data_IF_316210368848
#
_entry.id   IF_316210368848
#
_cell.length_a   1.000
_cell.length_b   1.000
_cell.length_c   1.000
_cell.angle_alpha   90.00
_cell.angle_beta   90.00
_cell.angle_gamma   90.00
#
_symmetry.space_group_name_H-M   'P 1'
#
loop_
_entity.id
_entity.type
_entity.pdbx_description
1 polymer ?
#
# COMPACT_ATOMS: atom_id res chain seq x y z
N UNK A 1 24.28 5.29 -26.98
CA UNK A 1 23.43 4.06 -26.47
C UNK A 1 22.80 4.49 -24.44
N UNK A 2 21.27 4.50 -24.33
CA UNK A 2 21.88 4.50 -22.51
C UNK A 2 21.53 3.35 -22.59
N UNK A 3 22.76 3.57 -21.05
CA UNK A 3 22.55 2.37 -20.02
C UNK A 3 21.36 1.63 -19.21
N UNK A 4 21.15 0.82 -20.19
CA UNK A 4 20.38 -0.51 -19.68
C UNK A 4 20.60 -0.78 -17.95
N UNK A 5 19.48 0.01 -17.01
CA UNK A 5 19.65 -0.09 -15.68
C UNK A 5 19.34 -1.66 -15.73
N UNK A 6 19.73 -2.92 -15.31
CA UNK A 6 19.26 -3.89 -14.61
C UNK A 6 18.20 -3.55 -13.88
N UNK A 7 16.87 -3.61 -14.01
CA UNK A 7 15.90 -3.84 -12.74
C UNK A 7 16.21 -5.18 -11.91
N UNK A 8 16.14 -4.16 -10.76
CA UNK A 8 16.62 -5.69 -9.34
C UNK A 8 15.64 -6.86 -9.79
N UNK A 9 16.41 -7.90 -9.92
CA UNK A 9 15.61 -9.36 -9.39
C UNK A 9 14.57 -9.13 -8.85
N UNK A 10 12.96 -9.36 -9.24
CA UNK A 10 11.66 -8.71 -8.09
C UNK A 10 11.35 -10.14 -7.67
N UNK A 11 11.74 -10.30 -6.41
CA UNK A 11 11.53 -11.65 -5.67
C UNK A 11 10.25 -11.72 -5.96
N UNK A 12 10.06 -12.53 -6.54
CA UNK A 12 8.16 -13.31 -7.08
C UNK A 12 7.56 -13.41 -6.00
N UNK A 13 6.48 -12.87 -5.80
CA UNK A 13 5.73 -13.50 -5.06
C UNK A 13 5.51 -14.66 -5.04
N UNK A 14 5.82 -15.76 -4.73
CA UNK A 14 5.97 -17.12 -4.29
C UNK A 14 4.10 -17.50 -4.80
N UNK A 15 3.29 -18.41 -5.30
CA UNK A 15 2.05 -18.84 -5.53
C UNK A 15 1.92 -19.59 -3.74
N UNK A 16 2.41 -19.66 -2.44
CA UNK A 16 1.86 -19.63 -1.74
C UNK A 16 0.78 -18.84 -1.05
N UNK A 17 0.60 -18.82 -0.12
CA UNK A 17 0.25 -18.33 0.99
C UNK A 17 1.31 -17.36 2.01
N UNK A 18 1.29 -16.49 2.22
CA UNK A 18 1.88 -15.25 2.99
C UNK A 18 0.92 -14.69 4.62
N UNK A 19 1.30 -14.01 5.21
CA UNK A 19 1.17 -13.74 6.31
C UNK A 19 1.31 -12.44 6.83
N UNK A 20 0.38 -11.37 7.55
CA UNK A 20 1.07 -10.54 8.03
C UNK A 20 1.63 -10.70 9.23
N UNK A 21 2.97 -9.60 9.16
CA UNK A 21 4.11 -9.84 10.17
C UNK A 21 3.96 -8.86 11.21
N UNK A 22 3.61 -8.60 12.43
CA UNK A 22 4.12 -7.61 13.63
C UNK A 22 5.19 -7.62 13.85
N UNK A 23 5.66 -6.54 14.55
CA UNK A 23 7.22 -6.39 15.35
C UNK A 23 7.62 -7.10 16.39
N UNK A 24 6.89 -7.45 17.46
CA UNK A 24 6.95 -8.53 18.29
C UNK A 24 7.56 -9.76 17.92
N UNK A 25 6.76 -10.19 17.02
CA UNK A 25 7.38 -11.86 16.00
C UNK A 25 8.20 -12.03 15.60
N UNK A 26 8.87 -10.74 15.11
CA UNK A 26 10.14 -10.58 13.88
C UNK A 26 11.08 -11.36 14.27
N UNK A 27 11.60 -11.60 15.44
CA UNK A 27 12.81 -11.96 16.55
C UNK A 27 12.33 -13.51 15.71
N UNK A 28 11.66 -13.76 16.23
CA UNK A 28 10.62 -15.36 16.54
C UNK A 28 11.25 -15.68 15.07
N UNK A 29 10.75 -15.08 14.10
CA UNK A 29 10.71 -15.53 12.31
C UNK A 29 12.02 -15.33 11.47
N UNK A 30 13.08 -14.63 12.30
CA UNK A 30 14.34 -14.51 12.24
C UNK A 30 15.27 -16.24 12.78
N UNK A 31 14.64 -15.70 13.92
CA UNK A 31 15.72 -17.33 14.45
C UNK A 31 14.86 -18.70 13.69
N UNK A 32 13.64 -18.94 13.46
CA UNK A 32 13.24 -20.12 13.60
C UNK A 32 12.75 -20.29 12.33
N UNK A 33 12.70 -19.42 11.05
CA UNK A 33 12.79 -19.20 9.56
C UNK A 33 11.67 -20.46 9.69
N UNK A 34 10.34 -20.26 9.72
CA UNK A 34 9.67 -21.11 9.17
C UNK A 34 9.14 -20.97 7.44
N UNK A 35 8.65 -21.83 7.25
CA UNK A 35 8.23 -22.14 5.93
C UNK A 35 7.31 -21.60 5.13
N UNK A 36 7.28 -20.42 5.26
CA UNK A 36 6.11 -19.40 5.07
C UNK A 36 6.88 -18.84 3.60
N UNK A 37 5.29 -18.21 2.72
CA UNK A 37 5.89 -17.67 0.96
C UNK A 37 6.20 -16.58 1.77
N UNK A 38 6.07 -15.53 1.86
CA UNK A 38 5.96 -14.11 2.37
C UNK A 38 5.51 -13.78 3.30
N UNK A 39 5.58 -12.43 3.48
CA UNK A 39 5.16 -11.15 4.83
C UNK A 39 5.02 -10.40 4.35
N UNK A 40 3.59 -9.76 4.98
CA UNK A 40 2.81 -8.69 4.84
C UNK A 40 3.29 -7.33 6.04
N UNK A 41 3.45 -6.51 6.12
CA UNK A 41 3.93 -5.62 7.19
C UNK A 41 3.51 -4.41 7.00
N UNK A 42 3.24 -3.56 7.76
CA UNK A 42 2.47 -1.99 7.68
C UNK A 42 3.38 -1.09 7.77
N UNK A 43 3.47 -0.33 6.85
CA UNK A 43 4.16 0.24 6.15
C UNK A 43 4.89 1.61 6.91
N UNK A 44 3.31 1.94 8.07
CA UNK A 44 3.99 3.09 8.79
C UNK A 44 4.33 2.77 10.02
N UNK A 45 4.52 1.11 10.49
CA UNK A 45 5.45 0.83 11.65
C UNK A 45 7.23 0.63 11.50
N UNK A 46 7.42 1.31 10.36
CA UNK A 46 8.82 1.24 9.51
C UNK A 46 8.91 2.91 9.00
N UNK A 47 8.16 3.87 8.90
CA UNK A 47 8.79 5.05 8.51
C UNK A 47 9.04 5.85 9.40
N UNK A 48 9.39 5.64 10.76
CA UNK A 48 10.67 6.11 11.85
C UNK A 48 12.00 5.44 11.52
N UNK A 49 12.58 5.78 12.81
CA UNK A 49 13.95 4.81 13.05
C UNK A 49 13.91 4.19 13.94
N UNK A 50 14.75 3.37 14.48
CA UNK A 50 15.10 2.55 15.57
C UNK A 50 15.29 0.73 14.81
N UNK A 51 15.36 -0.45 16.02
CA UNK A 51 15.72 -1.16 15.87
C UNK A 51 14.80 -2.12 14.33
N UNK A 52 13.65 -1.71 14.77
CA UNK A 52 12.41 -2.43 13.69
C UNK A 52 13.20 -2.34 11.96
N UNK A 53 13.54 -1.75 11.79
CA UNK A 53 14.17 -1.43 9.92
C UNK A 53 15.03 -2.41 9.84
N UNK A 54 15.97 -2.74 10.87
CA UNK A 54 17.09 -3.49 10.73
C UNK A 54 16.80 -5.44 10.64
N UNK A 55 15.56 -5.60 11.75
CA UNK A 55 15.05 -6.60 11.88
C UNK A 55 14.26 -7.03 10.30
N UNK A 56 13.72 -6.14 9.51
CA UNK A 56 12.59 -6.58 8.18
C UNK A 56 14.09 -7.10 7.49
N UNK A 57 14.87 -5.56 7.33
CA UNK A 57 16.42 -5.97 6.34
C UNK A 57 16.75 -7.61 6.63
N UNK A 58 16.80 -7.76 7.96
CA UNK A 58 17.38 -9.45 7.53
C UNK A 58 16.43 -10.42 7.21
N UNK A 59 14.79 -9.79 7.54
CA UNK A 59 13.92 -10.83 7.15
C UNK A 59 13.65 -10.70 5.47
N UNK A 60 14.20 -9.20 4.70
CA UNK A 60 14.07 -9.55 3.81
C UNK A 60 15.16 -10.50 2.52
N UNK A 61 16.22 -11.00 3.36
CA UNK A 61 16.95 -11.90 2.79
C UNK A 61 16.35 -12.82 2.74
N UNK A 62 15.27 -12.85 2.56
CA UNK A 62 14.92 -14.64 2.74
C UNK A 62 13.31 -15.01 2.27
N UNK A 63 12.59 -13.78 3.07
CA UNK A 63 11.51 -13.84 2.47
C UNK A 63 11.01 -12.58 1.42
N UNK A 64 10.05 -12.39 0.59
CA UNK A 64 9.42 -11.77 -0.21
C UNK A 64 8.91 -10.43 0.54
N UNK A 65 8.76 -9.42 0.74
CA UNK A 65 8.43 -8.17 1.69
C UNK A 65 6.68 -7.74 0.89
N UNK A 66 5.64 -7.43 1.59
CA UNK A 66 4.56 -6.70 0.98
C UNK A 66 4.61 -5.81 2.34
N UNK A 67 4.65 -4.85 1.80
CA UNK A 67 4.72 -2.95 2.54
C UNK A 67 2.95 -2.48 2.20
N UNK A 68 2.55 -2.75 3.54
CA UNK A 68 0.63 -2.49 3.06
C UNK A 68 0.29 -1.13 4.32
N UNK A 69 0.03 0.05 3.40
CA UNK A 69 -0.20 1.05 4.07
C UNK A 69 -1.31 1.70 4.38
N UNK A 70 -1.47 2.58 5.41
CA UNK A 70 -3.29 2.86 5.95
C UNK A 70 -3.09 4.54 6.06
N UNK A 71 -1.69 4.80 5.39
CA UNK A 71 -1.58 6.40 5.51
C UNK A 71 -1.49 7.28 4.39
N UNK A 72 -1.67 6.90 3.36
CA UNK A 72 -1.39 8.35 1.65
C UNK A 72 -2.68 8.51 1.68
N UNK A 73 -3.94 8.55 2.58
CA UNK A 73 -5.48 8.76 2.52
C UNK A 73 -5.35 9.14 0.77
N UNK A 74 -5.63 8.50 -0.19
CA UNK A 74 -5.65 9.08 -1.42
C UNK A 74 -6.94 9.69 -1.68
N UNK A 75 -8.24 9.32 -0.82
CA UNK A 75 -9.31 9.81 -1.29
C UNK A 75 -9.65 11.43 -0.52
N UNK A 76 -8.95 11.90 0.10
CA UNK A 76 -8.59 12.96 0.95
C UNK A 76 -8.75 14.25 -0.07
N UNK A 77 -9.37 15.23 0.33
CA UNK A 77 -9.83 16.61 -0.21
C UNK A 77 -8.08 17.07 -0.42
N UNK A 78 -7.71 16.76 0.76
CA UNK A 78 -6.61 17.55 0.84
C UNK A 78 -4.93 16.71 -0.54
N UNK A 79 -3.83 17.89 -0.86
CA UNK A 79 -2.86 17.75 -1.70
C UNK A 79 -2.49 16.36 -1.16
N UNK A 80 -1.81 15.18 -1.83
CA UNK A 80 -0.81 14.32 -1.37
C UNK A 80 0.15 14.68 -0.43
N UNK A 81 0.53 14.10 0.77
CA UNK A 81 1.34 14.36 1.74
C UNK A 81 2.62 13.79 1.31
N UNK A 82 3.58 14.72 1.05
CA UNK A 82 4.54 14.81 0.14
C UNK A 82 5.84 14.14 0.92
N UNK A 83 5.64 14.76 2.35
CA UNK A 83 6.27 13.76 3.22
C UNK A 83 6.16 12.25 4.04
N UNK A 84 4.96 12.26 4.01
CA UNK A 84 5.16 10.71 3.92
C UNK A 84 5.15 9.84 2.33
N UNK A 85 5.12 10.93 1.50
CA UNK A 85 5.44 9.71 0.38
C UNK A 85 7.26 9.68 -0.06
N UNK A 86 7.58 11.04 1.00
CA UNK A 86 9.39 10.79 0.46
C UNK A 86 9.85 9.34 1.19
N UNK A 87 8.88 9.28 2.52
CA UNK A 87 9.17 8.49 3.63
C UNK A 87 8.95 6.88 3.22
N UNK A 88 7.86 7.05 2.09
CA UNK A 88 7.62 5.42 1.86
C UNK A 88 8.39 5.21 0.61
N UNK A 89 8.76 6.11 0.06
CA UNK A 89 9.66 6.46 -1.36
C UNK A 89 11.42 5.39 -0.99
N UNK A 90 11.62 6.04 0.15
CA UNK A 90 12.96 5.45 1.00
C UNK A 90 12.31 4.44 1.52
N UNK A 91 11.49 3.87 2.13
CA UNK A 91 11.42 2.31 2.51
C UNK A 91 11.39 1.10 0.97
N UNK A 92 10.61 1.74 0.26
CA UNK A 92 10.71 1.23 -1.24
C UNK A 92 12.19 1.07 -1.14
N UNK A 93 12.97 1.83 -1.67
CA UNK A 93 14.28 1.64 -2.10
C UNK A 93 14.71 0.88 -1.33
N UNK A 94 15.02 0.63 0.46
CA UNK A 94 15.85 0.07 0.89
C UNK A 94 15.32 -1.39 1.05
N UNK A 95 14.09 -1.60 1.38
CA UNK A 95 13.68 -3.12 1.51
C UNK A 95 13.27 -3.14 -0.07
N UNK A 96 13.07 -2.91 -1.33
CA UNK A 96 12.64 -3.38 -2.64
C UNK A 96 11.19 -4.71 -2.75
N UNK A 97 10.47 -4.01 -1.52
CA UNK A 97 9.29 -4.73 -1.44
C UNK A 97 8.98 -5.42 -2.88
N UNK A 98 7.93 -6.57 -2.56
CA UNK A 98 7.57 -7.27 -4.13
C UNK A 98 6.16 -6.60 -4.42
N UNK A 99 4.89 -5.98 -3.26
CA UNK A 99 4.29 -5.40 -3.44
C UNK A 99 4.20 -3.79 -2.42
N UNK A 100 3.33 -2.94 -2.76
CA UNK A 100 3.12 -1.79 -2.08
C UNK A 100 1.63 -1.39 -2.17
N UNK A 101 0.76 -1.52 -1.50
CA UNK A 101 -0.35 -0.90 -1.15
C UNK A 101 -0.91 -0.41 -0.21
N UNK A 102 -2.40 0.63 -0.45
CA UNK A 102 -2.71 1.09 0.43
C UNK A 102 -4.52 1.02 0.10
N UNK A 103 -5.11 1.93 0.83
CA UNK A 103 -6.56 1.43 0.83
C UNK A 103 -7.66 2.90 0.01
N UNK A 104 -8.59 2.12 -0.37
CA UNK A 104 -9.45 3.15 -1.18
C UNK A 104 -10.34 3.78 0.05
N UNK A 105 -9.56 4.60 0.20
CA UNK A 105 -10.36 5.28 2.04
C UNK A 105 -9.80 6.69 1.76
N UNK A 106 -9.88 7.70 2.89
CA UNK A 106 -9.02 8.84 3.03
C UNK A 106 -9.11 8.83 4.41
N UNK A 107 -7.71 9.13 5.04
CA UNK A 107 -7.81 9.31 6.83
C UNK A 107 -7.32 10.25 7.11
N UNK A 108 -6.89 11.80 6.53
CA UNK A 108 -7.22 12.81 6.80
C UNK A 108 -7.31 13.77 6.36
N UNK A 109 -8.15 14.83 6.63
CA UNK A 109 -8.24 16.40 6.22
C UNK A 109 -8.25 17.35 6.95
N UNK A 110 -7.77 18.47 5.97
CA UNK A 110 -7.07 19.90 6.85
C UNK A 110 -5.60 20.03 7.62
N UNK A 111 -5.45 18.88 7.37
CA UNK A 111 -3.69 18.88 8.07
C UNK A 111 -3.49 17.86 9.52
N UNK A 112 -5.16 17.28 9.72
CA UNK A 112 -5.54 16.43 10.64
C UNK A 112 -5.67 14.82 10.47
N UNK A 113 -4.83 13.99 11.21
CA UNK A 113 -5.02 12.72 10.85
C UNK A 113 -6.06 12.12 11.79
N UNK A 114 -6.90 11.45 10.92
CA UNK A 114 -7.98 10.65 11.76
C UNK A 114 -7.71 9.07 11.91
N UNK A 115 -7.60 8.12 13.03
CA UNK A 115 -6.89 6.70 13.02
C UNK A 115 -7.83 6.14 12.58
N UNK A 116 -8.56 6.34 11.30
CA UNK A 116 -9.39 5.54 10.80
C UNK A 116 -9.49 5.42 8.93
N UNK A 117 -9.94 4.21 8.79
CA UNK A 117 -10.04 3.99 6.98
C UNK A 117 -11.50 4.94 6.68
N UNK A 118 -12.08 5.97 6.17
CA UNK A 118 -12.77 6.25 5.80
C UNK A 118 -13.48 5.96 4.94
N UNK A 119 -14.99 5.70 4.67
CA UNK A 119 -15.28 5.02 2.94
C UNK A 119 -15.60 6.47 2.35
N UNK A 120 -15.61 6.28 1.14
CA UNK A 120 -15.64 7.54 0.24
C UNK A 120 -16.81 6.96 -0.82
N UNK A 121 -18.20 8.33 -0.91
CA UNK A 121 -18.96 8.10 -1.94
C UNK A 121 -18.32 7.71 -3.43
N UNK A 122 -19.23 6.64 -3.59
CA UNK A 122 -18.83 6.15 -5.01
C UNK A 122 -19.61 6.55 -6.49
N UNK A 123 -19.23 8.06 -6.76
CA UNK A 123 -19.29 8.68 -7.53
C UNK A 123 -18.60 9.06 -8.81
N UNK A 124 -18.81 9.51 -9.95
CA UNK A 124 -17.99 9.77 -11.31
C UNK A 124 -16.84 11.20 -10.78
N UNK A 125 -17.69 11.72 -9.88
CA UNK A 125 -16.77 13.13 -9.11
C UNK A 125 -15.36 12.35 -8.56
N UNK A 126 -15.71 11.28 -7.36
CA UNK A 126 -14.49 11.11 -6.79
C UNK A 126 -14.04 9.75 -7.27
N UNK A 127 -14.21 8.91 -8.27
CA UNK A 127 -13.90 8.60 -9.41
C UNK A 127 -12.62 8.91 -9.79
N UNK A 128 -12.72 9.85 -10.44
CA UNK A 128 -12.22 11.03 -11.10
C UNK A 128 -11.00 11.46 -10.49
N UNK A 129 -11.69 11.97 -9.18
CA UNK A 129 -10.32 12.20 -7.78
C UNK A 129 -9.26 11.22 -7.82
N UNK A 130 -10.16 10.11 -6.65
CA UNK A 130 -9.30 9.12 -6.77
C UNK A 130 -7.92 8.74 -7.37
N UNK A 131 -8.30 8.18 -8.57
CA UNK A 131 -7.38 7.80 -9.94
C UNK A 131 -6.63 8.94 -10.21
N UNK A 132 -6.74 9.96 -10.30
CA UNK A 132 -6.03 10.80 -10.37
C UNK A 132 -4.64 11.06 -9.25
N UNK A 133 -5.29 10.79 -7.83
CA UNK A 133 -4.51 10.52 -6.77
C UNK A 133 -3.65 9.15 -6.88
N UNK A 134 -3.77 8.05 -6.78
CA UNK A 134 -3.35 6.81 -7.17
C UNK A 134 -2.52 7.11 -8.54
N UNK A 135 -2.55 7.24 -9.69
CA UNK A 135 -1.65 8.00 -10.94
C UNK A 135 -0.57 8.83 -9.93
N UNK A 136 -1.26 9.67 -9.30
CA UNK A 136 0.22 11.12 -9.33
C UNK A 136 0.66 10.46 -7.63
N UNK A 137 0.38 9.84 -6.81
CA UNK A 137 1.09 8.69 -6.20
C UNK A 137 1.89 7.84 -6.81
N UNK A 138 1.55 6.85 -7.65
CA UNK A 138 2.23 5.95 -8.37
C UNK A 138 3.85 6.69 -8.89
N UNK A 139 3.42 7.75 -9.71
CA UNK A 139 4.21 8.39 -10.80
C UNK A 139 5.57 9.12 -9.44
N UNK A 140 5.11 9.67 -8.53
CA UNK A 140 6.10 9.61 -7.07
C UNK A 140 7.02 8.77 -7.13
N UNK A 141 6.33 7.71 -6.51
CA UNK A 141 7.07 6.30 -6.10
C UNK A 141 7.87 5.78 -7.19
N UNK A 142 7.46 5.76 -8.14
CA UNK A 142 7.98 4.87 -10.02
C UNK A 142 7.79 3.97 -9.49
N UNK A 143 6.73 3.31 -9.24
CA UNK A 143 6.12 1.80 -9.13
C UNK A 143 4.65 2.01 -9.18
N UNK A 144 4.06 0.84 -9.37
CA UNK A 144 2.76 0.37 -9.34
C UNK A 144 2.30 0.13 -8.03
N UNK A 145 0.73 0.84 -7.15
CA UNK A 145 0.38 0.62 -5.78
C UNK A 145 -0.76 -0.50 -6.66
N UNK A 146 -1.13 -0.91 -5.13
CA UNK A 146 -2.19 -2.09 -5.44
C UNK A 146 -2.90 -0.92 -4.04
N UNK A 147 -4.36 -1.27 -4.65
CA UNK A 147 -5.88 -0.49 -3.68
C UNK A 147 -6.31 -1.52 -3.51
N UNK A 148 -6.53 -1.71 -1.94
CA UNK A 148 -7.48 -2.82 -1.21
C UNK A 148 -9.05 -1.66 -1.09
N UNK A 149 -9.91 -2.57 -0.78
CA UNK A 149 -11.09 -2.09 -0.67
C UNK A 149 -11.32 -2.43 0.59
N UNK A 150 -11.74 -0.98 1.78
CA UNK A 150 -11.64 -1.14 3.05
C UNK A 150 -12.83 -2.18 3.45
N UNK A 151 -12.97 -2.93 4.36
CA UNK A 151 -14.81 -2.91 5.25
C UNK A 151 -15.67 -2.22 5.23
N UNK A 152 -16.41 -1.48 4.45
CA UNK A 152 -16.98 -0.36 4.83
C UNK A 152 -18.54 -0.89 5.54
N UNK A 153 -18.39 0.09 6.85
CA UNK A 153 -19.26 0.44 7.84
C UNK A 153 -20.74 1.25 7.71
N UNK A 154 -20.10 2.17 6.46
CA UNK A 154 -21.17 2.99 6.25
C UNK A 154 -21.39 2.77 4.51
N UNK A 155 -22.36 3.71 4.09
CA UNK A 155 -22.81 4.05 2.70
C UNK A 155 -23.29 5.56 2.52
N UNK A 156 -22.91 5.49 1.23
CA UNK A 156 -23.20 7.29 1.12
C UNK A 156 -24.36 7.03 0.25
N UNK A 157 -25.39 7.92 0.53
CA UNK A 157 -26.83 7.95 -0.24
C UNK A 157 -26.31 7.99 -1.51
N UNK A 158 -25.52 9.27 -2.18
CA UNK A 158 -24.48 9.73 -2.84
C UNK A 158 -23.91 8.59 -4.13
N UNK A 159 -23.52 7.26 -3.68
CA UNK A 159 -22.87 6.37 -4.21
C UNK A 159 -24.23 6.06 -5.55
N UNK A 160 -23.29 6.06 -6.45
CA UNK A 160 -24.57 5.44 -7.96
C UNK A 160 -23.77 4.60 -8.47
N UNK A 161 -22.15 4.52 -7.93
CA UNK A 161 -21.28 2.74 -8.28
C UNK A 161 -21.43 1.61 -7.98
N UNK A 162 -21.64 0.72 -7.83
CA UNK A 162 -20.83 -0.50 -7.66
C UNK A 162 -20.25 -0.64 -7.13
N UNK A 163 -19.51 -1.15 -5.77
CA UNK A 163 -18.29 -1.13 -5.10
C UNK A 163 -17.13 -1.58 -6.32
N UNK A 164 -17.66 -3.10 -6.62
CA UNK A 164 -16.84 -3.71 -7.65
C UNK A 164 -16.47 -2.97 -8.90
N UNK A 165 -17.57 -2.15 -9.30
CA UNK A 165 -17.52 -1.51 -10.97
C UNK A 165 -16.85 -0.30 -10.60
N UNK A 166 -16.73 0.31 -9.12
CA UNK A 166 -15.77 1.31 -9.21
C UNK A 166 -14.18 1.08 -8.90
N UNK A 167 -13.68 0.14 -8.36
CA UNK A 167 -12.39 -0.48 -7.99
C UNK A 167 -12.19 -0.63 -9.26
N UNK A 168 -12.49 -1.49 -10.26
CA UNK A 168 -12.65 -1.58 -11.69
C UNK A 168 -11.73 -0.89 -12.45
N UNK A 169 -12.97 0.28 -12.49
CA UNK A 169 -12.61 1.74 -13.15
C UNK A 169 -11.70 2.68 -12.46
N UNK A 170 -11.49 2.31 -11.47
CA UNK A 170 -9.97 3.19 -10.71
C UNK A 170 -9.18 2.40 -11.07
N UNK A 171 -8.98 1.38 -11.34
CA UNK A 171 -7.62 0.75 -11.65
C UNK A 171 -7.26 0.84 -13.28
N UNK A 172 -8.49 0.75 -14.10
CA UNK A 172 -8.81 1.17 -15.53
C UNK A 172 -7.85 2.48 -15.90
N UNK A 173 -8.22 3.76 -15.26
CA UNK A 173 -7.69 5.05 -15.28
C UNK A 173 -6.50 5.35 -14.54
N UNK A 174 -6.05 4.62 -13.52
CA UNK A 174 -4.86 4.63 -13.03
C UNK A 174 -3.98 3.86 -13.23
N UNK A 175 -4.17 2.78 -13.84
CA UNK A 175 -2.91 1.58 -14.09
C UNK A 175 -2.50 0.90 -12.17
N UNK A 176 -3.12 1.16 -11.40
CA UNK A 176 -3.45 0.78 -10.25
C UNK A 176 -3.76 -1.36 -10.56
N UNK A 177 -3.06 -1.49 -9.51
CA UNK A 177 -3.25 -3.85 -9.36
C UNK A 177 -4.30 -3.29 -8.17
N UNK A 178 -5.40 -4.29 -7.98
CA UNK A 178 -6.24 -4.57 -6.60
C UNK A 178 -5.63 -5.59 -5.63
N UNK A 179 -5.70 -5.43 -4.56
CA UNK A 179 -5.63 -6.21 -3.53
C UNK A 179 -7.60 -5.64 -2.93
N UNK A 180 -7.77 -7.68 -2.59
CA UNK A 180 -9.36 -7.80 -2.86
C UNK A 180 -8.89 -8.72 -1.25
N UNK A 181 -9.79 -7.30 -0.03
CA UNK A 181 -10.28 -7.73 1.26
C UNK A 181 -11.81 -8.49 1.31
N UNK A 182 -11.86 -9.66 1.14
CA UNK A 182 -12.68 -10.73 1.38
C UNK A 182 -13.88 -11.22 1.99
N UNK A 183 -13.72 -10.01 3.51
CA UNK A 183 -14.28 -10.24 4.65
C UNK A 183 -15.82 -9.29 4.20
#
# INVERSE_FOLDING_TARGET
RPAMFDAPQSVSLSTSAGIGLRAPHMAEVIARQPGIGWFEVHTENFLGGGATPAMLEALRERYAISLHGVGLSLGSSDPLDREHLRKLKTLIRRFEPALVSDHLSWSSVGGVFLNDLLPLPYTEETLAHFSARVAQAQDYLGRELLIENPSSYLQYTESAIPEGEFLAAVADASGCGLLLDVN
#
